data_IF_242922595500
#
_entry.id   IF_242922595500
#
_cell.length_a   1.000
_cell.length_b   1.000
_cell.length_c   1.000
_cell.angle_alpha   90.00
_cell.angle_beta   90.00
_cell.angle_gamma   90.00
#
_symmetry.space_group_name_H-M   'P 1'
#
loop_
_entity.id
_entity.type
_entity.pdbx_description
1 polymer ?
#
# COMPACT_ATOMS: atom_id res chain seq x y z
N UNK A 1 -13.15 34.59 25.81
CA UNK A 1 -12.98 34.27 27.19
C UNK A 1 -12.98 32.47 26.87
N UNK A 2 -11.75 31.61 27.54
CA UNK A 2 -11.65 30.40 27.06
C UNK A 2 -12.22 29.03 27.67
N UNK A 3 -12.61 28.29 27.72
CA UNK A 3 -12.94 27.54 26.18
C UNK A 3 -14.13 25.99 26.33
N UNK A 4 -14.43 25.18 26.55
CA UNK A 4 -13.33 24.08 26.17
C UNK A 4 -14.21 22.69 25.43
N UNK A 5 -14.56 22.41 24.74
CA UNK A 5 -15.25 21.31 24.15
C UNK A 5 -15.22 20.88 22.59
N UNK A 6 -14.32 20.55 22.21
CA UNK A 6 -14.14 19.94 20.77
C UNK A 6 -12.85 18.48 21.09
N UNK A 7 -13.01 17.45 21.21
CA UNK A 7 -12.48 15.92 20.69
C UNK A 7 -12.91 15.04 20.90
N UNK A 8 -14.19 14.84 20.43
CA UNK A 8 -14.93 12.97 20.38
C UNK A 8 -15.61 12.73 19.11
N UNK A 9 -14.58 12.38 18.00
CA UNK A 9 -15.51 12.10 17.27
C UNK A 9 -14.81 11.49 15.94
N UNK A 10 -13.05 11.36 16.11
CA UNK A 10 -12.55 11.53 14.90
C UNK A 10 -11.52 9.92 15.13
N UNK A 11 -12.02 9.29 16.20
CA UNK A 11 -11.88 8.02 16.75
C UNK A 11 -12.27 6.69 16.35
N UNK A 12 -13.31 6.57 15.83
CA UNK A 12 -14.01 5.69 14.59
C UNK A 12 -13.41 5.30 12.88
N UNK A 13 -13.90 5.98 12.76
CA UNK A 13 -13.71 6.60 11.33
C UNK A 13 -12.35 5.48 10.79
N UNK A 14 -11.24 5.97 11.46
CA UNK A 14 -9.99 5.81 10.94
C UNK A 14 -9.28 3.92 11.52
N UNK A 15 -10.04 3.29 12.20
CA UNK A 15 -10.20 1.85 12.26
C UNK A 15 -10.91 1.08 11.16
N UNK A 16 -12.68 1.57 11.12
CA UNK A 16 -13.43 1.07 10.21
C UNK A 16 -13.13 1.02 8.23
N UNK A 17 -11.94 1.96 7.96
CA UNK A 17 -11.51 2.17 6.91
C UNK A 17 -10.32 1.39 6.77
N UNK A 18 -9.80 0.60 7.73
CA UNK A 18 -8.50 0.06 7.12
C UNK A 18 -9.35 -2.04 7.49
N UNK A 19 -10.20 -1.92 8.54
CA UNK A 19 -10.94 -3.43 8.08
C UNK A 19 -11.12 -3.15 6.23
N UNK A 20 -11.71 -2.50 6.18
CA UNK A 20 -12.24 -2.21 4.74
C UNK A 20 -10.85 -2.81 3.33
N UNK A 21 -9.63 -1.76 3.88
CA UNK A 21 -8.66 -1.91 3.17
C UNK A 21 -8.42 -3.66 3.02
N UNK A 22 -7.91 -4.58 4.24
CA UNK A 22 -7.49 -5.52 4.48
C UNK A 22 -8.56 -6.78 3.83
N UNK A 23 -9.99 -6.41 3.98
CA UNK A 23 -10.83 -7.42 2.88
C UNK A 23 -10.69 -6.47 1.34
N UNK A 24 -10.68 -5.76 1.07
CA UNK A 24 -10.39 -5.36 -0.55
C UNK A 24 -9.02 -5.77 -0.78
N UNK A 25 -8.20 -5.71 -0.39
CA UNK A 25 -7.07 -6.50 -0.69
C UNK A 25 -7.10 -7.70 -0.99
N UNK A 26 -7.84 -8.76 0.40
CA UNK A 26 -8.04 -9.97 0.23
C UNK A 26 -8.68 -10.48 -0.94
N UNK A 27 -9.58 -9.36 -1.60
CA UNK A 27 -10.63 -9.89 -2.97
C UNK A 27 -9.60 -9.04 -3.99
N UNK A 28 -8.59 -7.96 -4.43
CA UNK A 28 -7.87 -8.19 -5.14
C UNK A 28 -6.75 -9.73 -4.84
N UNK A 29 -6.41 -10.26 -4.13
CA UNK A 29 -5.52 -11.41 -4.43
C UNK A 29 -6.50 -12.59 -4.70
N UNK A 30 -7.71 -12.71 -4.65
CA UNK A 30 -8.39 -13.65 -5.08
C UNK A 30 -9.16 -13.31 -6.83
N UNK A 31 -8.87 -11.98 -7.25
CA UNK A 31 -8.96 -11.55 -8.55
C UNK A 31 -7.91 -12.02 -9.31
N UNK A 32 -6.98 -11.49 -8.91
CA UNK A 32 -5.39 -12.14 -9.17
C UNK A 32 -4.91 -13.58 -9.87
N UNK A 33 -4.98 -14.14 -8.97
CA UNK A 33 -5.28 -15.53 -9.28
C UNK A 33 -6.45 -15.66 -10.21
N UNK A 34 -7.86 -15.29 -9.84
CA UNK A 34 -8.47 -16.14 -11.16
C UNK A 34 -8.19 -15.30 -12.56
N UNK A 35 -7.62 -14.53 -12.51
CA UNK A 35 -8.05 -13.77 -13.80
C UNK A 35 -6.05 -14.44 -14.32
N UNK A 36 -4.84 -14.72 -13.24
CA UNK A 36 -4.00 -15.96 -13.81
C UNK A 36 -4.15 -17.26 -14.08
N UNK A 37 -6.18 -17.32 -14.64
CA UNK A 37 -6.41 -18.70 -15.07
C UNK A 37 -5.71 -19.04 -16.42
N UNK A 38 -4.96 -20.40 -16.82
CA UNK A 38 -4.18 -20.19 -18.48
C UNK A 38 -5.18 -20.89 -19.34
N UNK A 39 -5.35 -20.14 -20.13
CA UNK A 39 -6.22 -20.14 -21.42
C UNK A 39 -6.70 -18.66 -21.80
N UNK A 40 -6.76 -17.59 -21.07
CA UNK A 40 -7.12 -16.33 -21.86
C UNK A 40 -6.05 -16.15 -22.35
N UNK A 41 -6.56 -16.19 -23.78
CA UNK A 41 -5.60 -15.25 -25.48
C UNK A 41 -5.90 -13.77 -25.02
N UNK A 42 -4.78 -13.07 -25.52
CA UNK A 42 -4.68 -11.99 -25.17
C UNK A 42 -5.06 -11.60 -26.88
N UNK A 43 -5.87 -10.11 -26.55
CA UNK A 43 -7.10 -9.45 -27.74
C UNK A 43 -5.93 -9.32 -29.08
N UNK A 44 -4.76 -9.89 -29.27
CA UNK A 44 -3.61 -9.41 -30.29
C UNK A 44 -3.74 -10.90 -31.30
N UNK A 45 -4.70 -10.95 -32.32
CA UNK A 45 -4.56 -12.18 -33.16
C UNK A 45 -3.60 -12.70 -34.05
N UNK A 46 -1.74 -12.51 -32.84
CA UNK A 46 -0.80 -13.10 -33.28
C UNK A 46 -0.27 -13.32 -31.92
N UNK A 47 0.29 -14.68 -31.78
CA UNK A 47 1.24 -15.09 -30.53
C UNK A 47 2.44 -14.65 -30.48
N UNK A 48 2.95 -13.14 -31.38
CA UNK A 48 4.20 -13.08 -31.23
C UNK A 48 4.04 -11.92 -30.23
N UNK A 49 2.86 -10.94 -29.41
CA UNK A 49 2.91 -10.47 -28.66
C UNK A 49 1.65 -10.69 -27.60
N UNK A 50 1.93 -11.73 -27.55
CA UNK A 50 0.86 -12.72 -26.45
C UNK A 50 1.32 -12.38 -24.91
N UNK A 51 1.08 -12.11 -23.77
CA UNK A 51 1.83 -12.44 -22.75
C UNK A 51 2.00 -13.89 -21.96
N UNK A 52 3.41 -13.94 -21.76
CA UNK A 52 3.98 -15.15 -21.58
C UNK A 52 3.69 -15.67 -20.12
N UNK A 53 3.53 -16.54 -19.61
CA UNK A 53 3.54 -17.49 -18.61
C UNK A 53 4.18 -16.88 -17.08
N UNK A 54 4.94 -16.44 -17.51
CA UNK A 54 6.18 -15.97 -16.80
C UNK A 54 6.05 -14.56 -16.30
N UNK A 55 5.37 -13.92 -16.89
CA UNK A 55 4.52 -12.67 -17.13
C UNK A 55 3.60 -12.46 -15.74
N UNK A 56 2.67 -13.59 -15.77
CA UNK A 56 1.14 -13.84 -14.74
C UNK A 56 2.05 -14.58 -13.54
N UNK A 57 2.82 -15.75 -13.88
CA UNK A 57 3.65 -15.64 -12.23
C UNK A 57 4.50 -14.73 -11.84
N UNK A 58 4.98 -13.56 -12.45
CA UNK A 58 5.62 -12.81 -11.55
C UNK A 58 4.63 -11.48 -11.11
N UNK A 59 3.01 -11.50 -11.46
CA UNK A 59 2.21 -10.76 -10.94
C UNK A 59 1.78 -10.88 -9.79
N UNK A 60 1.63 -12.51 -9.66
CA UNK A 60 1.56 -13.00 -8.18
C UNK A 60 2.37 -13.30 -6.95
N UNK A 61 3.75 -12.92 -7.85
CA UNK A 61 4.86 -12.71 -6.37
C UNK A 61 5.08 -11.41 -6.14
N UNK A 62 4.52 -10.28 -7.08
CA UNK A 62 4.29 -9.12 -6.89
C UNK A 62 3.57 -8.95 -5.78
N UNK A 63 2.32 -9.29 -6.41
CA UNK A 63 0.97 -9.24 -5.64
C UNK A 63 1.42 -9.78 -3.87
N UNK A 64 1.55 -11.29 -3.67
CA UNK A 64 1.85 -11.30 -2.46
C UNK A 64 3.05 -10.77 -1.98
N UNK A 65 4.10 -9.94 -2.39
CA UNK A 65 5.23 -9.50 -1.60
C UNK A 65 4.50 -8.02 -1.16
N UNK A 66 3.74 -7.67 -2.02
CA UNK A 66 3.45 -6.23 -1.85
C UNK A 66 2.28 -6.20 -0.07
N UNK A 67 1.27 -7.38 -0.56
CA UNK A 67 0.58 -7.45 0.49
C UNK A 67 1.48 -7.71 1.89
N UNK A 68 2.39 -8.59 1.97
CA UNK A 68 3.27 -8.89 3.19
C UNK A 68 3.33 -7.84 3.70
N UNK A 69 3.97 -6.83 3.29
CA UNK A 69 4.50 -5.34 3.39
C UNK A 69 3.25 -4.01 3.72
N UNK A 70 2.40 -4.47 3.02
CA UNK A 70 1.27 -3.49 4.05
C UNK A 70 0.29 -3.92 5.34
N UNK A 71 0.29 -5.46 5.17
CA UNK A 71 -0.03 -5.88 6.15
C UNK A 71 1.24 -5.65 7.40
N UNK A 72 2.38 -6.29 7.20
CA UNK A 72 3.38 -5.46 8.35
C UNK A 72 2.76 -3.75 8.31
N UNK A 73 2.82 -3.71 7.32
CA UNK A 73 2.57 -1.68 7.41
C UNK A 73 1.55 -1.53 8.42
N UNK A 74 0.40 -2.11 8.15
CA UNK A 74 -0.84 -1.71 8.80
C UNK A 74 -0.43 -2.37 10.18
N UNK A 75 -0.48 -3.67 10.62
CA UNK A 75 0.08 -4.23 11.95
C UNK A 75 0.97 -3.58 12.87
N UNK A 76 1.83 -2.60 12.18
CA UNK A 76 2.85 -1.80 13.37
C UNK A 76 2.13 -0.90 13.30
N UNK A 77 1.01 -0.32 12.73
CA UNK A 77 0.15 0.97 12.93
C UNK A 77 -0.65 0.54 13.88
N UNK A 78 -1.53 -0.48 13.38
CA UNK A 78 -2.41 -0.78 14.88
C UNK A 78 -1.94 -0.95 16.42
N UNK A 79 -0.78 -1.93 16.44
CA UNK A 79 0.00 -2.14 16.96
C UNK A 79 0.23 -1.29 17.93
N UNK A 80 0.91 -0.26 17.61
CA UNK A 80 1.35 1.26 17.75
C UNK A 80 0.30 2.03 18.75
N UNK A 81 -0.97 2.07 17.79
CA UNK A 81 -2.10 3.02 18.06
C UNK A 81 -2.60 2.00 19.56
N UNK A 82 -2.64 0.88 19.56
CA UNK A 82 -3.11 0.37 20.78
C UNK A 82 -2.34 0.62 22.05
N UNK A 83 -0.90 0.50 21.63
CA UNK A 83 -0.02 1.03 22.61
C UNK A 83 0.13 2.14 23.22
N UNK A 84 -0.33 3.21 22.61
CA UNK A 84 -0.49 5.25 22.68
C UNK A 84 -2.23 4.53 23.08
N UNK A 85 -3.16 3.85 22.94
CA UNK A 85 -3.93 4.15 24.39
C UNK A 85 -4.27 3.34 25.36
N UNK A 86 -3.18 2.68 25.81
CA UNK A 86 -3.10 1.60 26.82
C UNK A 86 -2.00 2.13 27.62
N UNK A 87 -0.95 2.72 27.09
CA UNK A 87 -0.13 3.86 27.31
C UNK A 87 -1.29 5.24 28.28
N UNK A 88 -1.91 5.95 27.26
CA UNK A 88 -2.47 6.83 27.69
C UNK A 88 -4.16 6.32 28.84
N UNK A 89 -4.38 5.19 29.24
CA UNK A 89 -5.12 4.95 30.11
C UNK A 89 -4.33 4.46 31.30
N UNK A 90 -2.63 4.84 31.38
CA UNK A 90 -2.27 4.13 33.07
C UNK A 90 -1.44 5.54 32.84
N UNK A 91 -2.13 6.63 33.88
CA UNK A 91 -1.66 7.55 33.82
C UNK A 91 -0.68 7.58 35.35
N UNK A 92 0.58 7.25 35.29
CA UNK A 92 1.47 7.17 36.10
C UNK A 92 2.86 7.42 35.34
N UNK A 93 3.77 8.81 36.13
CA UNK A 93 5.04 8.40 35.73
C UNK A 93 5.32 9.18 34.18
N UNK A 94 4.53 10.21 33.38
CA UNK A 94 4.54 10.89 32.47
C UNK A 94 6.06 11.02 32.17
N UNK A 95 7.37 11.69 32.22
CA UNK A 95 7.94 12.81 31.67
C UNK A 95 9.34 11.63 30.89
N UNK A 96 9.32 10.38 32.00
CA UNK A 96 10.54 9.22 31.54
C UNK A 96 9.59 8.33 30.49
N UNK A 97 8.65 7.78 30.59
CA UNK A 97 7.49 6.72 29.50
C UNK A 97 7.63 7.84 28.44
N UNK A 98 7.11 9.07 28.29
CA UNK A 98 6.94 10.05 27.30
C UNK A 98 8.20 9.76 26.63
N UNK A 99 9.45 9.68 26.74
CA UNK A 99 10.43 9.83 25.75
C UNK A 99 10.98 8.24 25.12
N UNK A 100 10.76 7.42 25.95
CA UNK A 100 11.04 5.86 25.56
C UNK A 100 9.87 5.55 24.70
N UNK A 101 8.35 5.92 25.14
CA UNK A 101 7.80 5.86 23.55
C UNK A 101 7.78 6.40 22.33
N UNK A 102 8.22 7.45 22.34
CA UNK A 102 8.25 8.70 21.11
C UNK A 102 9.50 8.18 20.54
N UNK A 103 10.86 7.27 20.99
CA UNK A 103 11.50 6.48 19.93
C UNK A 103 11.07 5.55 19.25
N UNK A 104 9.97 4.18 20.16
CA UNK A 104 9.64 3.07 19.47
C UNK A 104 8.20 3.34 18.24
N UNK A 105 7.55 4.61 19.01
CA UNK A 105 6.87 5.61 17.69
C UNK A 105 7.43 5.72 17.07
N UNK A 106 8.34 6.57 16.63
CA UNK A 106 9.48 6.97 15.59
C UNK A 106 9.84 6.15 14.50
N UNK A 107 10.21 4.71 15.64
CA UNK A 107 10.84 3.29 14.55
C UNK A 107 9.50 2.74 14.19
N UNK A 108 8.13 2.55 14.87
CA UNK A 108 7.36 2.73 14.54
C UNK A 108 6.64 2.45 13.28
N UNK A 109 6.40 4.22 12.87
CA UNK A 109 5.35 4.90 12.26
C UNK A 109 6.61 4.81 10.95
N UNK A 110 8.17 4.80 11.01
CA UNK A 110 9.35 4.49 9.92
C UNK A 110 9.35 3.32 9.86
N UNK A 111 9.09 2.32 10.44
CA UNK A 111 8.88 0.93 10.07
C UNK A 111 7.55 0.35 9.00
N UNK A 112 6.94 1.12 9.71
CA UNK A 112 5.26 1.46 8.79
C UNK A 112 4.97 1.76 7.65
N UNK A 113 6.13 3.29 7.73
CA UNK A 113 5.85 3.98 6.37
C UNK A 113 6.91 3.35 5.11
N UNK A 114 8.28 3.28 5.64
CA UNK A 114 8.93 2.17 4.72
C UNK A 114 8.04 1.05 4.14
N UNK A 115 7.31 0.14 4.99
CA UNK A 115 6.79 -1.16 4.76
C UNK A 115 5.39 -0.48 3.31
N UNK A 116 4.96 0.31 3.65
CA UNK A 116 3.90 0.96 2.49
C UNK A 116 4.40 1.19 1.29
N UNK A 117 5.51 2.56 1.75
CA UNK A 117 6.49 2.28 0.56
C UNK A 117 6.52 1.49 -0.63
N UNK A 118 7.23 0.69 -0.11
CA UNK A 118 7.60 -1.18 -1.01
C UNK A 118 6.50 -1.73 -1.37
N UNK A 119 5.51 -1.66 -0.59
CA UNK A 119 4.05 -2.38 -0.90
C UNK A 119 3.25 -1.39 -2.20
N UNK A 120 3.57 -0.39 -1.92
CA UNK A 120 3.33 0.50 -3.26
C UNK A 120 4.16 0.38 -4.43
N UNK A 121 5.31 -0.06 -3.74
CA UNK A 121 6.42 -0.04 -5.93
C UNK A 121 5.76 -1.67 -5.85
N UNK A 122 5.55 -2.60 -5.36
CA UNK A 122 5.18 -3.99 -5.43
C UNK A 122 3.66 -3.97 -6.29
N UNK A 123 3.21 -3.23 -6.19
CA UNK A 123 1.41 -3.13 -6.42
C UNK A 123 1.50 -2.81 -7.64
N UNK A 124 2.43 -1.42 -7.46
CA UNK A 124 2.17 -0.73 -9.44
C UNK A 124 3.37 -1.55 -10.12
N UNK A 125 3.93 -2.19 -9.63
CA UNK A 125 4.91 -3.55 -11.14
C UNK A 125 3.72 -4.75 -11.37
N UNK A 126 2.99 -5.51 -10.36
CA UNK A 126 2.08 -5.75 -10.26
C UNK A 126 0.65 -5.54 -11.43
N UNK A 127 0.51 -4.26 -11.38
CA UNK A 127 -0.19 -3.40 -12.25
C UNK A 127 0.37 -3.43 -13.77
N UNK A 128 1.48 -2.95 -13.70
CA UNK A 128 1.81 -3.03 -14.79
C UNK A 128 1.89 -3.92 -16.18
N UNK A 129 2.45 -5.87 -14.71
CA UNK A 129 1.80 -6.88 -15.82
C UNK A 129 0.53 -7.23 -16.01
N UNK A 130 -0.13 -6.86 -14.97
CA UNK A 130 -1.80 -6.63 -15.53
C UNK A 130 -2.44 -6.10 -16.96
N UNK A 131 -1.46 -4.59 -17.35
CA UNK A 131 -1.64 -4.21 -17.90
C UNK A 131 -1.15 -4.71 -19.79
N UNK A 132 0.34 -5.10 -18.98
CA UNK A 132 0.73 -6.21 -20.20
C UNK A 132 0.17 -7.64 -20.78
N UNK A 133 -0.25 -8.08 -19.48
CA UNK A 133 -1.31 -9.34 -20.33
C UNK A 133 -2.59 -9.32 -20.60
N UNK A 134 -3.07 -7.83 -20.37
CA UNK A 134 -4.24 -7.21 -20.95
C UNK A 134 -4.40 -6.60 -22.53
N UNK A 135 -3.20 -5.63 -23.10
CA UNK A 135 -3.16 -5.25 -23.89
C UNK A 135 -1.70 -5.54 -24.84
N UNK A 136 -0.96 -6.54 -24.31
CA UNK A 136 -0.01 -7.21 -24.82
C UNK A 136 1.20 -6.71 -24.52
N UNK A 137 2.28 -7.27 -24.79
CA UNK A 137 3.84 -6.83 -24.23
C UNK A 137 4.15 -5.69 -24.35
N UNK A 138 4.78 -4.79 -23.81
CA UNK A 138 5.10 -3.40 -23.81
C UNK A 138 6.33 -3.07 -25.30
N UNK A 139 6.88 -4.26 -25.06
CA UNK A 139 7.83 -4.75 -26.13
C UNK A 139 7.64 -4.20 -27.98
N UNK A 140 5.69 -5.21 -27.84
CA UNK A 140 5.50 -4.76 -29.15
C UNK A 140 4.83 -3.20 -29.68
N UNK A 141 5.16 -2.52 -28.49
CA UNK A 141 4.94 -0.75 -28.73
C UNK A 141 3.47 -0.57 -29.26
N UNK A 142 2.58 -1.21 -28.18
CA UNK A 142 1.09 -0.67 -28.68
C UNK A 142 1.01 0.70 -27.66
N UNK A 143 0.79 1.50 -28.30
CA UNK A 143 0.62 3.00 -28.13
C UNK A 143 -0.59 3.32 -26.44
N UNK A 144 -1.31 2.50 -26.81
CA UNK A 144 -2.13 2.28 -25.52
C UNK A 144 -1.92 1.66 -24.23
N UNK A 145 -0.83 0.93 -24.26
CA UNK A 145 0.09 -0.32 -23.16
C UNK A 145 0.78 0.90 -22.48
N UNK A 146 1.73 1.73 -23.69
CA UNK A 146 2.56 2.48 -23.09
C UNK A 146 1.43 3.66 -22.49
N UNK A 147 0.74 4.79 -22.90
CA UNK A 147 0.15 5.26 -22.33
C UNK A 147 -0.33 5.28 -20.96
N UNK A 148 -0.96 3.90 -21.29
CA UNK A 148 -1.66 3.16 -19.76
C UNK A 148 -0.68 3.28 -18.81
N UNK A 149 0.51 2.73 -18.84
CA UNK A 149 1.65 2.46 -18.22
C UNK A 149 2.30 3.62 -17.48
N UNK A 150 2.32 4.80 -18.39
CA UNK A 150 2.96 6.06 -18.35
C UNK A 150 1.73 6.79 -17.34
N UNK A 151 1.05 6.64 -17.29
CA UNK A 151 -0.23 7.06 -16.47
C UNK A 151 -0.70 6.44 -15.39
N UNK A 152 -0.29 5.18 -15.32
CA UNK A 152 -0.10 4.58 -14.05
C UNK A 152 1.05 5.02 -12.85
N UNK A 153 2.19 4.95 -13.69
CA UNK A 153 3.05 4.97 -12.71
C UNK A 153 3.54 6.92 -12.34
N UNK A 154 2.61 7.70 -13.34
CA UNK A 154 2.83 9.25 -13.07
C UNK A 154 2.60 9.43 -11.56
N UNK A 155 0.80 8.80 -11.74
CA UNK A 155 -0.03 9.14 -10.88
C UNK A 155 0.53 8.47 -9.67
N UNK A 156 0.70 7.01 -9.60
CA UNK A 156 1.32 6.53 -8.56
C UNK A 156 2.30 7.10 -7.80
N UNK A 157 3.37 7.40 -8.50
CA UNK A 157 4.66 8.26 -7.91
C UNK A 157 4.10 9.12 -7.59
N UNK A 158 3.67 10.22 -8.06
CA UNK A 158 3.39 11.62 -7.69
C UNK A 158 2.50 11.39 -6.41
N UNK A 159 1.64 10.16 -6.26
CA UNK A 159 1.19 9.98 -4.62
C UNK A 159 1.93 9.61 -3.25
N UNK A 160 2.65 8.18 -3.72
CA UNK A 160 4.56 8.60 -3.18
C UNK A 160 5.13 9.18 -2.55
N UNK A 161 5.21 10.17 -3.55
CA UNK A 161 6.29 11.60 -3.12
C UNK A 161 6.12 12.50 -2.16
N UNK A 162 4.53 12.62 -2.51
CA UNK A 162 3.45 13.53 -1.08
C UNK A 162 3.77 12.62 0.09
N UNK A 163 3.07 11.64 0.14
CA UNK A 163 3.50 10.71 1.15
C UNK A 163 4.64 10.81 1.46
N UNK A 164 5.68 10.29 1.27
CA UNK A 164 7.64 10.50 1.48
C UNK A 164 7.21 12.25 1.97
N UNK A 165 7.23 13.28 1.64
CA UNK A 165 7.40 14.21 1.93
C UNK A 165 6.25 14.47 3.18
N UNK A 166 5.77 14.32 3.54
CA UNK A 166 4.28 14.30 4.76
C UNK A 166 5.37 13.91 5.80
N UNK A 167 5.65 12.13 5.62
CA UNK A 167 6.24 11.36 6.47
C UNK A 167 7.82 12.29 7.01
N UNK A 168 8.17 12.80 6.49
CA UNK A 168 9.39 13.43 6.76
C UNK A 168 9.23 14.70 6.73
N UNK A 169 8.20 15.60 7.07
CA UNK A 169 7.86 16.86 7.43
C UNK A 169 7.69 16.03 9.00
N UNK A 170 6.47 15.72 9.35
CA UNK A 170 6.40 15.13 10.89
C UNK A 170 7.33 14.30 11.45
N UNK A 171 8.75 14.37 10.33
CA UNK A 171 9.90 13.55 11.56
C UNK A 171 10.41 14.80 11.48
N UNK A 172 10.54 15.32 11.23
CA UNK A 172 11.61 16.95 11.14
C UNK A 172 11.07 18.23 12.06
N UNK A 173 9.84 18.16 12.03
CA UNK A 173 9.08 18.91 12.94
C UNK A 173 8.01 18.66 14.01
#
# INVERSE_FOLDING_TARGET
MRTTASSTSVHVTALDGLVNVNSLFTIAVFVGLSLTTPGQHSLQLKGICDADINVARRLLVFEVVSFSFFLFSSLVAQGLKLAINLINSNDTDEAFRAHINLKVLRFGMLGSAIGSVMGCVFLMLSMVSVIEIRLGLLSCGSESAVRAVAALVTLVSSALLVYISTVFYAFTH
#
